data_IF_124914965926
#
_entry.id   IF_124914965926
#
_cell.length_a   1.000
_cell.length_b   1.000
_cell.length_c   1.000
_cell.angle_alpha   90.00
_cell.angle_beta   90.00
_cell.angle_gamma   90.00
#
_symmetry.space_group_name_H-M   'P 1'
#
loop_
_entity.id
_entity.type
_entity.pdbx_description
1 polymer ?
#
# COMPACT_ATOMS: atom_id res chain seq x y z
N UNK A 1 12.21 5.64 13.14
CA UNK A 1 10.75 6.16 13.28
C UNK A 1 10.27 5.32 13.50
N UNK A 2 8.85 5.09 14.06
CA UNK A 2 8.03 3.54 13.93
C UNK A 2 6.66 4.77 13.11
N UNK A 3 6.11 4.53 12.19
CA UNK A 3 5.60 5.21 11.39
C UNK A 3 4.03 4.39 12.31
N UNK A 4 3.15 4.86 12.91
CA UNK A 4 1.85 3.72 13.40
C UNK A 4 0.95 4.27 12.86
N UNK A 5 0.83 4.19 11.40
CA UNK A 5 -0.09 4.84 10.83
C UNK A 5 -1.27 3.65 10.18
N UNK A 6 -2.62 4.12 10.69
CA UNK A 6 -3.49 2.70 10.30
C UNK A 6 -4.30 2.84 9.31
N UNK A 7 -4.04 4.26 8.71
CA UNK A 7 -4.22 4.58 7.27
C UNK A 7 -3.65 5.23 6.10
N UNK A 8 -4.10 5.01 4.96
CA UNK A 8 -2.57 5.46 3.99
C UNK A 8 -2.54 7.42 4.07
N UNK A 9 -3.82 7.58 4.21
CA UNK A 9 -3.97 9.68 4.27
C UNK A 9 -2.96 9.68 5.67
N UNK A 10 -2.72 8.53 6.52
CA UNK A 10 -2.06 9.33 7.75
C UNK A 10 -0.75 8.77 7.80
N UNK A 11 0.26 8.14 6.76
CA UNK A 11 1.20 7.80 6.10
C UNK A 11 1.76 8.57 5.49
N UNK A 12 0.77 9.09 4.54
CA UNK A 12 1.32 10.42 3.32
C UNK A 12 1.55 11.63 4.83
N UNK A 13 0.82 12.14 5.61
CA UNK A 13 0.98 13.36 6.11
C UNK A 13 2.25 13.16 7.26
N UNK A 14 2.79 11.83 7.87
CA UNK A 14 3.83 11.62 8.53
C UNK A 14 5.15 11.75 7.22
N UNK A 15 4.75 12.20 5.97
CA UNK A 15 6.26 12.44 5.21
C UNK A 15 6.19 13.62 4.72
N UNK A 16 7.76 14.20 5.12
CA UNK A 16 7.19 15.48 4.97
C UNK A 16 7.10 15.97 3.63
N UNK A 17 6.86 17.00 3.40
CA UNK A 17 6.55 17.51 1.80
C UNK A 17 7.21 17.55 0.89
N UNK A 18 8.57 18.05 0.87
CA UNK A 18 9.54 17.58 -0.31
C UNK A 18 9.56 16.25 -0.77
N UNK A 19 8.99 15.16 0.31
CA UNK A 19 9.14 14.00 -0.23
C UNK A 19 7.87 13.65 -0.79
N UNK A 20 6.71 13.96 -0.37
CA UNK A 20 5.52 13.64 -0.75
C UNK A 20 4.78 13.81 -2.17
N UNK A 21 5.63 14.83 -2.79
CA UNK A 21 5.63 14.90 -4.57
C UNK A 21 5.84 13.15 -5.07
N UNK A 22 7.61 12.96 -4.74
CA UNK A 22 8.40 11.69 -5.01
C UNK A 22 7.53 10.38 -4.59
N UNK A 23 6.29 10.39 -3.40
CA UNK A 23 5.52 9.18 -3.17
C UNK A 23 4.72 9.16 -4.02
N UNK A 24 4.03 10.39 -4.15
CA UNK A 24 2.91 10.59 -4.95
C UNK A 24 3.09 9.85 -6.53
N UNK A 25 4.59 10.43 -6.94
CA UNK A 25 4.43 9.87 -8.53
C UNK A 25 4.69 8.63 -8.11
N UNK A 26 5.44 7.54 -7.37
CA UNK A 26 5.80 6.52 -7.22
C UNK A 26 4.66 5.65 -6.69
N UNK A 27 3.54 6.47 -6.36
CA UNK A 27 2.48 5.89 -6.28
C UNK A 27 1.38 5.24 -7.45
N UNK A 28 1.61 6.93 -8.41
CA UNK A 28 0.80 6.44 -9.15
C UNK A 28 1.88 5.58 -10.46
N UNK A 29 3.25 5.21 -10.45
CA UNK A 29 3.22 4.52 -11.02
C UNK A 29 3.24 3.00 -10.37
N UNK A 30 2.89 3.01 -9.55
CA UNK A 30 2.21 1.34 -8.91
C UNK A 30 1.36 1.18 -9.37
N UNK A 31 0.23 2.25 -9.13
CA UNK A 31 -1.15 1.99 -9.57
C UNK A 31 -1.39 1.40 -10.85
N UNK A 32 -0.20 2.79 -11.44
CA UNK A 32 -0.80 2.56 -13.43
C UNK A 32 0.16 1.08 -13.84
N UNK A 33 1.15 0.44 -13.21
CA UNK A 33 2.03 -0.43 -13.78
C UNK A 33 0.90 -2.26 -12.88
N UNK A 34 0.34 -1.45 -11.98
CA UNK A 34 -0.05 -2.83 -10.69
C UNK A 34 -1.64 -3.29 -11.57
N UNK A 35 -1.50 -4.54 -11.48
CA UNK A 35 -3.31 -5.14 -11.83
C UNK A 35 -4.29 -4.82 -10.94
N UNK A 36 -5.49 -4.94 -11.40
CA UNK A 36 -6.80 -5.01 -10.35
C UNK A 36 -6.73 -5.61 -9.02
N UNK A 37 -5.83 -6.64 -9.34
CA UNK A 37 -5.87 -7.80 -8.28
C UNK A 37 -4.74 -7.50 -7.08
N UNK A 38 -4.34 -6.11 -6.92
CA UNK A 38 -3.50 -5.63 -6.21
C UNK A 38 -4.15 -4.50 -5.20
N UNK A 39 -4.35 -4.52 -4.16
CA UNK A 39 -5.18 -3.97 -3.19
C UNK A 39 -3.53 -2.82 -2.16
N UNK A 40 -3.93 -1.67 -2.02
CA UNK A 40 -2.98 -0.61 -1.25
C UNK A 40 -3.80 -0.68 0.54
N UNK A 41 -2.70 -0.70 1.52
CA UNK A 41 -3.00 -0.62 2.74
C UNK A 41 -1.49 -0.80 3.74
N UNK A 42 -1.60 -0.93 4.90
CA UNK A 42 -0.74 -0.47 5.62
C UNK A 42 -0.55 -1.72 6.20
N UNK A 43 0.77 -2.44 5.98
CA UNK A 43 1.68 -3.45 6.66
C UNK A 43 2.57 -3.13 8.04
N UNK A 44 3.06 -3.80 9.07
CA UNK A 44 3.85 -3.03 10.19
C UNK A 44 4.14 -1.99 10.16
N UNK A 45 2.77 -1.22 9.84
CA UNK A 45 2.97 0.87 9.71
C UNK A 45 3.47 1.56 8.72
N UNK A 46 4.08 0.50 7.47
CA UNK A 46 4.46 1.44 6.42
C UNK A 46 3.08 1.29 5.05
N UNK A 47 3.08 1.95 3.94
CA UNK A 47 2.30 2.04 2.95
C UNK A 47 3.43 0.32 2.12
N UNK A 48 2.14 -0.32 2.25
CA UNK A 48 2.77 -1.37 1.09
C UNK A 48 1.19 -1.49 0.00
N UNK A 49 1.57 -2.66 -1.05
CA UNK A 49 0.71 -3.15 -2.01
C UNK A 49 0.97 -4.53 -1.95
N UNK A 50 -0.31 -5.42 -1.06
CA UNK A 50 -0.65 -6.81 -1.35
C UNK A 50 -1.62 -7.26 -2.43
N UNK A 51 -0.90 -8.07 -3.08
CA UNK A 51 -1.81 -8.97 -4.34
C UNK A 51 -2.40 -9.51 -3.37
N UNK A 52 -4.48 -9.63 -3.68
CA UNK A 52 -5.13 -10.47 -3.58
C UNK A 52 -4.70 -11.93 -4.34
N UNK A 53 -4.16 -12.79 -3.30
CA UNK A 53 -4.53 -13.78 -4.22
C UNK A 53 -5.66 -14.40 -4.79
N UNK A 54 -5.90 -15.65 -5.45
CA UNK A 54 -7.03 -16.23 -5.57
C UNK A 54 -7.10 -16.75 -4.96
N UNK A 55 -8.66 -16.46 -3.75
CA UNK A 55 -8.97 -17.41 -3.13
C UNK A 55 -9.71 -18.90 -3.73
N UNK A 56 -8.67 -19.23 -4.59
CA UNK A 56 -9.67 -21.02 -4.71
C UNK A 56 -8.15 -22.02 -3.82
N UNK A 57 -8.89 -22.68 -3.10
CA UNK A 57 -8.73 -23.99 -2.42
C UNK A 57 -7.64 -24.42 -2.06
N UNK A 58 -7.80 -24.72 -1.07
CA UNK A 58 -8.75 -25.97 -0.27
C UNK A 58 -8.69 -26.18 0.88
N UNK A 59 -9.13 -26.29 1.66
CA UNK A 59 -9.53 -27.41 2.89
C UNK A 59 -10.86 -27.74 3.07
N UNK A 60 -11.63 -28.95 1.68
CA UNK A 60 -12.43 -29.52 2.59
C UNK A 60 -11.41 -30.92 2.78
N UNK A 61 -11.62 -31.27 4.01
CA UNK A 61 -11.20 -33.09 4.34
C UNK A 61 -11.60 -32.41 5.97
#
# INVERSE_FOLDING_TARGET
MNFTASKHDEYIDQIPEDRKEAMQKLRGAILKNLPEEFEEGINYGMLGYYGRQPTSKKNTQ
#
